data_IF_394331082140
#
_entry.id   IF_394331082140
#
_cell.length_a   1.000
_cell.length_b   1.000
_cell.length_c   1.000
_cell.angle_alpha   90.00
_cell.angle_beta   90.00
_cell.angle_gamma   90.00
#
_symmetry.space_group_name_H-M   'P 1'
#
loop_
_entity.id
_entity.type
_entity.pdbx_description
1 polymer ?
#
# COMPACT_ATOMS: atom_id res chain seq x y z
N UNK A 1 6.44 -20.82 -4.00
CA UNK A 1 5.80 -20.52 -4.38
C UNK A 1 3.99 -20.30 -4.34
N UNK A 2 3.50 -18.99 -4.13
CA UNK A 2 2.32 -18.39 -3.92
C UNK A 2 0.66 -19.64 -4.56
N UNK A 3 1.17 -19.72 -5.86
CA UNK A 3 0.23 -20.40 -6.80
C UNK A 3 1.19 -20.99 -7.48
N UNK A 4 -0.19 -22.22 -8.06
CA UNK A 4 0.68 -23.35 -9.04
C UNK A 4 1.73 -22.79 -10.27
N UNK A 5 2.51 -23.80 -10.65
CA UNK A 5 3.18 -23.53 -11.66
C UNK A 5 2.46 -23.30 -12.65
N UNK A 6 1.40 -24.05 -13.09
CA UNK A 6 0.18 -23.40 -14.14
C UNK A 6 -0.23 -22.07 -14.06
N UNK A 7 -0.74 -21.57 -12.74
CA UNK A 7 -0.95 -20.37 -12.84
C UNK A 7 -0.68 -19.04 -13.08
N UNK A 8 0.62 -19.85 -12.28
CA UNK A 8 1.67 -18.50 -12.53
C UNK A 8 2.47 -18.04 -13.92
N UNK A 9 2.31 -19.14 -14.80
CA UNK A 9 2.90 -19.19 -15.94
C UNK A 9 1.52 -18.32 -16.99
N UNK A 10 0.21 -18.80 -16.20
CA UNK A 10 -0.64 -17.91 -17.11
C UNK A 10 -1.15 -16.13 -16.47
N UNK A 11 -0.37 -16.14 -14.69
CA UNK A 11 -0.62 -14.51 -14.62
C UNK A 11 1.20 -14.11 -15.46
N UNK A 12 1.87 -14.79 -15.44
CA UNK A 12 2.70 -14.12 -16.29
C UNK A 12 2.47 -13.73 -17.79
N UNK A 13 1.66 -14.44 -18.23
CA UNK A 13 1.56 -13.99 -19.57
C UNK A 13 0.85 -13.04 -19.86
N UNK A 14 -0.48 -12.99 -18.52
CA UNK A 14 -1.06 -12.13 -18.76
C UNK A 14 -1.04 -10.78 -18.20
N UNK A 15 0.01 -10.38 -17.45
CA UNK A 15 0.98 -9.10 -16.84
C UNK A 15 1.88 -8.69 -18.14
N UNK A 16 2.79 -9.90 -19.38
CA UNK A 16 3.27 -8.92 -20.56
C UNK A 16 2.04 -8.52 -21.35
N UNK A 17 1.20 -9.45 -21.86
CA UNK A 17 -0.05 -8.88 -22.68
C UNK A 17 -0.33 -7.86 -22.64
N UNK A 18 -1.13 -7.52 -21.08
CA UNK A 18 -1.38 -5.87 -21.05
C UNK A 18 -0.71 -4.68 -20.82
N UNK A 19 0.90 -5.06 -21.45
CA UNK A 19 1.35 -3.81 -20.88
C UNK A 19 0.88 -3.23 -22.41
N UNK A 20 0.63 -3.40 -23.43
CA UNK A 20 0.69 -3.15 -25.32
C UNK A 20 -0.95 -2.38 -25.27
N UNK A 21 -1.97 -2.92 -24.48
CA UNK A 21 -3.17 -2.21 -24.39
C UNK A 21 -3.17 -0.81 -23.60
N UNK A 22 -2.22 -1.01 -22.18
CA UNK A 22 -2.60 -0.12 -21.21
C UNK A 22 -1.51 1.42 -21.60
N UNK A 23 -0.47 1.31 -22.51
CA UNK A 23 -0.28 2.27 -23.14
C UNK A 23 -1.02 2.58 -24.36
N UNK A 24 -1.76 2.54 -25.24
CA UNK A 24 -2.14 2.74 -26.53
C UNK A 24 -3.94 3.63 -25.80
N UNK A 25 -4.05 3.50 -24.17
CA UNK A 25 -5.23 4.03 -23.66
C UNK A 25 -4.55 5.16 -22.89
N UNK A 26 -2.93 5.60 -22.83
CA UNK A 26 -2.57 6.33 -22.03
C UNK A 26 -3.14 8.21 -22.49
N UNK A 27 -2.93 8.67 -23.85
CA UNK A 27 -3.03 9.69 -24.46
C UNK A 27 -4.30 10.12 -24.51
N UNK A 28 -5.69 9.07 -24.22
CA UNK A 28 -7.14 9.26 -23.95
C UNK A 28 -7.44 9.66 -22.66
N UNK A 29 -6.87 9.04 -21.83
CA UNK A 29 -6.58 9.30 -20.13
C UNK A 29 -6.38 10.79 -20.15
N UNK A 30 -4.77 11.04 -20.78
CA UNK A 30 -4.30 12.17 -20.57
C UNK A 30 -5.07 13.65 -20.71
N UNK A 31 -5.77 13.50 -21.81
CA UNK A 31 -6.32 14.76 -22.60
C UNK A 31 -7.96 14.50 -21.68
N UNK A 32 -8.76 13.20 -21.44
CA UNK A 32 -9.57 13.56 -20.06
C UNK A 32 -9.45 14.62 -19.34
N UNK A 33 -7.92 13.83 -18.42
CA UNK A 33 -8.04 14.96 -17.26
C UNK A 33 -7.51 16.38 -17.90
N UNK A 34 -6.82 16.29 -19.00
CA UNK A 34 -6.39 18.16 -19.34
C UNK A 34 -7.66 18.80 -19.66
N UNK A 35 -8.92 18.13 -20.38
CA UNK A 35 -9.96 18.84 -20.69
C UNK A 35 -10.70 18.96 -19.56
N UNK A 36 -10.30 18.10 -18.42
CA UNK A 36 -11.54 18.01 -17.07
C UNK A 36 -12.34 17.27 -17.70
N UNK A 37 -12.72 16.19 -18.26
CA UNK A 37 -13.84 15.64 -19.52
C UNK A 37 -14.59 13.96 -18.75
N UNK A 38 -15.18 13.76 -17.99
CA UNK A 38 -15.89 12.15 -17.50
C UNK A 38 -15.15 12.32 -15.96
N UNK A 39 -14.67 11.31 -15.56
CA UNK A 39 -14.01 10.88 -14.51
C UNK A 39 -12.64 10.69 -14.92
N UNK A 40 -11.91 12.00 -14.44
CA UNK A 40 -10.97 12.10 -14.38
C UNK A 40 -9.83 11.62 -13.61
N UNK A 41 -10.45 11.25 -12.03
CA UNK A 41 -9.98 10.14 -10.88
C UNK A 41 -9.76 8.82 -11.54
N UNK A 42 -10.74 8.17 -12.47
CA UNK A 42 -10.40 6.79 -13.25
C UNK A 42 -9.50 7.01 -13.63
N UNK A 43 -9.67 8.10 -14.63
CA UNK A 43 -8.21 8.38 -15.54
C UNK A 43 -6.91 7.96 -15.31
N UNK A 44 -6.92 8.80 -13.70
CA UNK A 44 -5.60 9.46 -12.96
C UNK A 44 -5.23 7.76 -12.34
N UNK A 45 -6.01 7.01 -12.38
CA UNK A 45 -5.94 5.20 -11.50
C UNK A 45 -5.39 4.55 -12.84
N UNK A 46 -6.36 4.76 -14.30
CA UNK A 46 -5.78 3.82 -15.49
C UNK A 46 -4.18 4.15 -15.61
N UNK A 47 -3.76 5.36 -15.72
CA UNK A 47 -2.32 5.96 -15.62
C UNK A 47 -1.45 5.22 -14.86
N UNK A 48 -1.77 5.33 -13.52
CA UNK A 48 -1.28 4.14 -12.42
C UNK A 48 -1.06 2.97 -12.92
N UNK A 49 -1.87 2.32 -13.46
CA UNK A 49 -1.66 0.86 -13.84
C UNK A 49 -1.05 0.74 -14.88
N UNK A 50 -0.53 1.18 -15.66
CA UNK A 50 0.93 1.43 -16.15
C UNK A 50 2.17 1.13 -15.82
N UNK A 51 2.24 2.10 -14.82
CA UNK A 51 3.66 1.79 -13.87
C UNK A 51 3.18 0.73 -12.85
N UNK A 52 2.24 0.40 -12.10
CA UNK A 52 2.01 -1.07 -11.13
C UNK A 52 2.58 -2.29 -12.18
N UNK A 53 2.58 -2.29 -13.39
CA UNK A 53 2.03 -3.42 -14.21
C UNK A 53 3.51 -3.31 -14.66
N UNK A 54 4.10 -2.09 -15.10
CA UNK A 54 5.92 -2.04 -15.32
C UNK A 54 6.50 -2.30 -14.27
N UNK A 55 6.58 -2.21 -13.18
CA UNK A 55 6.89 -2.13 -11.83
C UNK A 55 6.89 -3.64 -11.60
N UNK A 56 5.88 -4.44 -11.62
CA UNK A 56 5.94 -5.92 -11.44
C UNK A 56 6.58 -6.65 -12.62
N UNK A 57 6.89 -6.39 -14.16
CA UNK A 57 7.29 -6.76 -15.04
C UNK A 57 9.04 -6.22 -14.73
N UNK A 58 9.09 -5.33 -13.78
CA UNK A 58 10.80 -5.06 -13.98
C UNK A 58 11.51 -5.63 -12.62
N UNK A 59 10.46 -5.54 -11.76
CA UNK A 59 10.93 -6.77 -10.52
C UNK A 59 10.90 -8.15 -11.29
N UNK A 60 9.86 -8.72 -11.60
CA UNK A 60 9.97 -10.30 -11.58
C UNK A 60 10.32 -10.59 -12.82
N UNK A 61 11.06 -9.93 -14.00
CA UNK A 61 11.68 -10.69 -15.25
C UNK A 61 12.87 -10.31 -15.57
N UNK A 62 12.64 -8.32 -15.35
CA UNK A 62 13.83 -7.81 -15.84
C UNK A 62 15.04 -7.55 -14.29
N UNK A 63 14.76 -8.31 -13.53
CA UNK A 63 15.34 -8.11 -12.11
C UNK A 63 15.95 -7.00 -12.39
N UNK A 64 15.64 -5.53 -12.29
CA UNK A 64 15.66 -4.21 -12.07
C UNK A 64 15.29 -3.74 -10.65
N UNK A 65 15.46 -3.63 -9.63
CA UNK A 65 15.33 -3.01 -9.04
C UNK A 65 15.12 -1.26 -8.91
N UNK A 66 15.70 -0.55 -9.80
CA UNK A 66 15.96 1.09 -9.27
C UNK A 66 14.72 0.85 -10.64
N UNK A 67 14.42 0.24 -11.50
CA UNK A 67 13.38 0.50 -12.07
C UNK A 67 12.06 0.26 -11.82
N UNK A 68 12.03 -0.72 -10.47
CA UNK A 68 11.02 -1.03 -9.70
C UNK A 68 10.62 0.17 -9.09
N UNK A 69 11.60 0.13 -8.40
CA UNK A 69 11.25 1.49 -7.08
C UNK A 69 11.00 2.85 -7.97
N UNK A 70 11.37 2.97 -8.98
CA UNK A 70 10.71 4.30 -10.00
C UNK A 70 9.18 4.18 -10.52
N UNK A 71 8.79 2.84 -10.59
CA UNK A 71 7.75 2.91 -11.04
C UNK A 71 6.39 2.84 -10.15
N UNK A 72 6.87 1.99 -9.26
CA UNK A 72 6.19 1.80 -8.10
C UNK A 72 5.90 3.19 -7.20
N UNK A 73 6.82 4.30 -7.41
CA UNK A 73 6.52 5.39 -6.98
C UNK A 73 5.52 6.31 -7.61
N UNK A 74 5.68 6.28 -8.92
CA UNK A 74 4.89 6.86 -10.21
C UNK A 74 3.65 6.37 -9.64
N UNK A 75 3.31 4.48 -9.68
CA UNK A 75 1.71 4.49 -8.83
C UNK A 75 1.62 4.56 -7.68
N UNK A 76 2.25 5.02 -6.75
CA UNK A 76 2.12 4.90 -5.95
C UNK A 76 0.76 6.54 -5.40
N UNK A 77 1.90 7.08 -6.38
CA UNK A 77 1.75 8.96 -6.86
C UNK A 77 0.50 8.88 -7.39
N UNK A 78 -0.02 8.42 -8.82
CA UNK A 78 -1.07 8.65 -9.43
C UNK A 78 -2.24 8.04 -8.43
N UNK A 79 -1.95 6.75 -7.74
CA UNK A 79 -3.04 5.96 -6.83
C UNK A 79 -3.54 6.89 -5.91
N UNK A 80 -2.68 7.20 -4.97
CA UNK A 80 -2.87 8.51 -4.25
C UNK A 80 -4.14 9.89 -4.59
N UNK A 81 -3.41 10.17 -6.00
CA UNK A 81 -4.39 11.65 -6.26
C UNK A 81 -5.49 10.52 -7.09
N UNK A 82 -5.71 9.41 -7.06
CA UNK A 82 -7.28 9.00 -8.11
C UNK A 82 -8.20 8.78 -6.68
N UNK A 83 -8.04 9.02 -5.38
CA UNK A 83 -9.08 8.48 -4.81
C UNK A 83 -9.89 9.93 -4.45
N UNK A 84 -11.12 9.69 -4.22
CA UNK A 84 -12.10 10.34 -3.76
C UNK A 84 -12.50 10.49 -2.23
N UNK A 85 -11.37 9.87 -1.66
CA UNK A 85 -11.41 10.08 -0.02
C UNK A 85 -9.96 10.51 0.53
N UNK A 86 -9.34 11.11 1.51
CA UNK A 86 -8.41 11.46 2.27
C UNK A 86 -8.08 9.89 2.94
N UNK A 87 -8.75 9.01 3.59
CA UNK A 87 -8.56 7.58 4.06
C UNK A 87 -7.70 6.85 3.61
N UNK A 88 -6.83 7.49 2.74
CA UNK A 88 -6.02 6.18 1.47
C UNK A 88 -5.49 5.08 2.00
N UNK A 89 -5.12 5.07 3.31
CA UNK A 89 -4.87 3.63 3.89
C UNK A 89 -5.61 3.47 5.05
N UNK A 90 -6.97 3.99 5.30
CA UNK A 90 -8.05 3.61 6.82
C UNK A 90 -7.84 1.99 6.58
N UNK A 91 -8.09 1.04 5.56
CA UNK A 91 -7.69 -0.30 5.33
C UNK A 91 -7.31 -0.69 4.37
N UNK A 92 -6.46 -0.49 3.53
CA UNK A 92 -5.48 -1.49 2.62
C UNK A 92 -4.31 -0.89 2.76
N UNK A 93 -3.54 -2.27 3.09
CA UNK A 93 -1.97 -3.04 3.32
C UNK A 93 -1.36 -2.52 2.03
N UNK A 94 -2.41 -2.73 0.64
CA UNK A 94 -1.22 -3.14 -0.57
C UNK A 94 -0.85 -1.69 -1.10
N UNK A 95 -1.75 -0.33 -0.48
CA UNK A 95 -1.17 1.13 -0.92
C UNK A 95 0.05 1.30 -0.03
N UNK A 96 0.08 0.60 1.33
CA UNK A 96 1.39 1.19 1.83
C UNK A 96 2.92 0.23 1.64
N UNK A 97 2.35 -0.87 0.90
CA UNK A 97 3.32 -1.88 0.66
C UNK A 97 3.63 -1.33 -0.65
N UNK A 98 3.08 -0.41 -1.73
CA UNK A 98 3.68 0.08 -2.76
C UNK A 98 4.19 1.13 -2.44
N UNK A 99 3.87 1.83 -1.58
CA UNK A 99 4.84 3.51 -0.86
C UNK A 99 5.78 3.07 -0.20
N UNK A 100 5.91 2.22 0.70
CA UNK A 100 7.47 1.80 1.45
C UNK A 100 8.24 1.24 0.19
N UNK A 101 7.77 0.64 -0.56
CA UNK A 101 8.68 -0.32 -1.53
C UNK A 101 9.38 0.83 -2.36
N UNK A 102 8.56 1.74 -2.54
CA UNK A 102 9.45 3.09 -3.38
C UNK A 102 10.57 3.34 -2.63
N UNK A 103 10.74 3.37 -1.43
CA UNK A 103 11.93 3.94 -0.70
C UNK A 103 11.71 5.81 -1.12
N UNK A 104 10.68 6.37 -1.25
CA UNK A 104 10.84 7.34 -1.59
C UNK A 104 10.65 8.44 0.14
N UNK A 105 11.53 9.11 0.31
CA UNK A 105 11.05 9.67 1.47
C UNK A 105 10.33 11.13 1.41
N UNK A 106 10.19 11.25 0.49
CA UNK A 106 8.78 12.31 1.03
C UNK A 106 6.94 11.91 1.25
N UNK A 107 7.08 10.55 0.01
CA UNK A 107 6.13 10.21 0.49
C UNK A 107 5.72 9.66 2.26
N UNK A 108 6.93 8.89 3.13
CA UNK A 108 6.66 8.52 4.24
C UNK A 108 6.07 9.79 5.34
N UNK A 109 6.97 10.74 4.71
CA UNK A 109 7.08 12.04 5.66
C UNK A 109 5.72 12.32 5.28
N UNK A 110 4.89 12.97 4.09
CA UNK A 110 3.73 12.77 3.89
C UNK A 110 2.62 11.84 4.76
N UNK A 111 2.92 10.41 4.69
CA UNK A 111 1.82 9.99 5.27
C UNK A 111 2.10 10.53 6.70
N UNK A 112 3.07 10.25 7.41
CA UNK A 112 3.48 11.09 8.97
C UNK A 112 3.00 11.71 9.23
N UNK A 113 2.69 12.84 8.52
CA UNK A 113 2.01 14.18 8.77
C UNK A 113 0.75 14.35 8.28
N UNK A 114 0.64 13.35 7.82
CA UNK A 114 -0.97 13.35 7.58
C UNK A 114 -1.91 11.92 7.70
N UNK A 115 -1.13 11.63 9.21
CA UNK A 115 -1.47 10.44 9.50
C UNK A 115 -2.83 9.95 10.23
N UNK A 116 -3.56 11.35 11.07
CA UNK A 116 -4.91 11.02 11.15
C UNK A 116 -5.74 10.96 10.05
N UNK A 117 -5.71 11.74 8.99
CA UNK A 117 -6.57 11.51 7.89
C UNK A 117 -6.23 10.32 7.30
N UNK A 118 -5.20 9.93 6.65
CA UNK A 118 -4.79 8.80 5.65
C UNK A 118 -5.37 7.56 6.47
N UNK A 119 -4.70 7.34 7.60
CA UNK A 119 -5.42 6.09 8.63
C UNK A 119 -6.31 6.15 9.31
N UNK A 120 -7.15 7.07 8.83
CA UNK A 120 -8.73 7.16 9.56
C UNK A 120 -9.19 5.88 10.18
N UNK A 121 -9.42 5.77 11.32
CA UNK A 121 -9.82 4.95 12.08
C UNK A 121 -11.68 5.79 12.85
N UNK A 122 -12.82 4.94 12.98
CA UNK A 122 -13.52 5.18 13.88
C UNK A 122 -12.98 5.19 15.12
N UNK A 123 -13.77 6.22 15.99
CA UNK A 123 -13.28 6.17 17.52
C UNK A 123 -13.35 4.79 18.39
N UNK A 124 -14.52 4.13 17.98
CA UNK A 124 -14.74 2.40 18.67
C UNK A 124 -14.16 1.38 17.51
N UNK A 125 -13.72 0.50 18.53
CA UNK A 125 -13.20 -0.94 17.89
C UNK A 125 -14.29 -1.59 17.37
N UNK A 126 -14.66 -1.92 15.89
CA UNK A 126 -15.59 -2.95 15.93
C UNK A 126 -14.99 -4.06 15.25
N UNK A 127 -15.80 -5.34 15.54
CA UNK A 127 -15.04 -6.46 15.15
C UNK A 127 -14.82 -6.50 13.57
N UNK A 128 -15.79 -6.26 12.89
CA UNK A 128 -16.16 -5.84 11.30
C UNK A 128 -15.75 -5.15 10.76
N UNK A 129 -14.54 -4.32 11.73
CA UNK A 129 -13.85 -3.31 10.91
C UNK A 129 -12.31 -3.41 11.76
N UNK A 130 -11.94 -4.96 11.71
CA UNK A 130 -10.60 -4.89 12.85
C UNK A 130 -9.47 -4.99 11.25
N UNK A 131 -9.82 -4.70 10.10
CA UNK A 131 -8.89 -4.02 9.63
C UNK A 131 -8.44 -2.58 9.41
N UNK A 132 -9.20 -1.35 9.59
CA UNK A 132 -9.00 -0.08 10.10
C UNK A 132 -8.26 -0.86 11.55
N UNK A 133 -8.89 -1.12 12.24
CA UNK A 133 -7.86 -1.36 13.94
C UNK A 133 -6.63 -1.55 13.60
N UNK A 134 -5.84 -2.63 12.63
CA UNK A 134 -4.92 -3.38 11.83
C UNK A 134 -3.82 -2.02 11.34
N UNK A 135 -4.61 -1.69 10.19
CA UNK A 135 -4.05 -0.55 9.63
C UNK A 135 -3.47 0.82 10.25
N UNK A 136 -4.45 1.23 11.29
CA UNK A 136 -4.13 1.85 11.95
C UNK A 136 -2.99 1.54 13.15
N UNK A 137 -2.58 1.02 13.12
CA UNK A 137 -1.56 0.04 14.09
C UNK A 137 -0.42 -0.04 13.53
N UNK A 138 -0.33 -0.62 12.29
CA UNK A 138 0.70 -0.75 11.47
C UNK A 138 1.54 0.81 11.06
N UNK A 139 0.73 1.70 10.85
CA UNK A 139 1.08 2.80 10.98
C UNK A 139 1.44 3.79 12.01
N UNK A 140 1.05 3.51 13.29
CA UNK A 140 1.49 3.65 14.23
C UNK A 140 3.18 2.91 14.37
N UNK A 141 3.13 1.83 14.12
CA UNK A 141 4.78 1.14 13.92
C UNK A 141 5.75 2.42 12.99
N UNK A 142 5.20 3.06 11.97
CA UNK A 142 5.84 3.55 11.22
C UNK A 142 6.20 5.14 12.02
N UNK A 143 5.73 5.47 12.87
CA UNK A 143 5.67 6.22 13.67
C UNK A 143 6.82 6.43 14.73
N UNK A 144 6.74 4.58 15.11
CA UNK A 144 7.51 4.37 16.64
C UNK A 144 6.55 4.62 17.83
N UNK A 145 5.07 4.51 17.88
CA UNK A 145 4.51 4.84 18.95
C UNK A 145 4.39 3.12 19.43
N UNK A 146 5.32 3.08 20.20
CA UNK A 146 5.49 1.56 21.01
C UNK A 146 4.16 0.92 22.14
N UNK A 147 3.98 1.99 23.14
CA UNK A 147 3.11 1.91 24.27
C UNK A 147 1.83 2.06 23.87
N UNK A 148 1.21 2.56 22.48
CA UNK A 148 0.23 2.11 21.99
C UNK A 148 -0.04 1.46 21.28
N UNK A 149 0.99 1.11 20.24
CA UNK A 149 1.11 -0.61 19.52
C UNK A 149 0.80 -1.86 20.71
N UNK A 150 1.58 -2.11 21.83
CA UNK A 150 1.75 -3.07 22.51
C UNK A 150 -0.02 -2.76 23.02
N UNK A 151 -0.47 -1.32 23.84
CA UNK A 151 -1.94 -1.74 24.22
C UNK A 151 -3.09 -1.75 23.19
N UNK A 152 -2.69 -1.30 21.84
CA UNK A 152 -3.54 -2.18 21.03
C UNK A 152 -3.71 -3.47 20.31
N UNK A 153 -2.16 -4.20 20.66
CA UNK A 153 -2.19 -5.62 20.04
C UNK A 153 -2.62 -6.61 21.38
N UNK A 154 -2.51 -5.82 22.36
CA UNK A 154 -3.22 -6.40 23.65
C UNK A 154 -4.65 -6.61 23.92
N UNK A 155 -5.06 -5.59 23.28
CA UNK A 155 -6.46 -5.49 23.23
C UNK A 155 -6.56 -6.30 21.91
N UNK A 156 -6.62 -6.33 20.73
CA UNK A 156 -6.88 -6.94 20.02
C UNK A 156 -6.89 -8.80 20.39
N UNK A 157 -6.29 -9.07 20.89
CA UNK A 157 -5.70 -10.05 21.65
C UNK A 157 -6.70 -10.88 22.58
N UNK A 158 -6.99 -10.00 23.34
CA UNK A 158 -8.42 -10.13 24.26
C UNK A 158 -9.53 -10.16 23.32
N UNK A 159 -9.66 -9.47 22.25
CA UNK A 159 -11.26 -9.10 21.95
C UNK A 159 -11.01 -9.70 20.07
N UNK A 160 -10.68 -10.49 19.24
CA UNK A 160 -9.88 -10.95 18.29
C UNK A 160 -11.49 -11.07 17.32
N UNK A 161 -11.44 -10.12 16.39
CA UNK A 161 -12.40 -10.70 15.31
C UNK A 161 -12.58 -12.00 15.01
N UNK A 162 -14.28 -13.18 14.48
CA UNK A 162 -14.09 -13.73 14.65
C UNK A 162 -14.44 -13.92 12.74
N UNK A 163 -14.07 -12.75 12.10
CA UNK A 163 -14.39 -13.24 10.67
C UNK A 163 -13.34 -13.49 10.10
N UNK A 164 -13.82 -14.69 8.65
CA UNK A 164 -13.00 -15.47 7.91
C UNK A 164 -11.86 -14.31 7.21
N UNK A 165 -12.35 -13.51 7.00
CA UNK A 165 -11.43 -12.22 6.50
C UNK A 165 -10.25 -12.00 7.48
N UNK A 166 -10.59 -11.96 8.61
CA UNK A 166 -9.54 -11.77 9.88
C UNK A 166 -9.04 -12.74 10.12
N UNK A 167 -8.56 -14.04 10.05
CA UNK A 167 -8.50 -14.99 10.40
C UNK A 167 -7.10 -14.99 10.62
N UNK A 168 -5.88 -14.61 10.17
CA UNK A 168 -4.79 -14.48 9.80
C UNK A 168 -4.11 -12.73 10.93
N UNK A 169 -5.29 -12.07 11.41
CA UNK A 169 -4.76 -10.64 12.07
C UNK A 169 -3.99 -11.52 13.31
N UNK A 170 -4.36 -12.23 14.07
CA UNK A 170 -3.64 -12.83 15.29
C UNK A 170 -2.07 -12.89 14.91
N UNK A 171 -1.62 -13.06 13.88
CA UNK A 171 -0.10 -13.47 13.44
C UNK A 171 0.31 -11.79 13.02
N UNK A 172 -0.36 -11.07 12.74
CA UNK A 172 0.20 -9.65 12.38
C UNK A 172 0.16 -8.76 13.47
N UNK A 173 -0.58 -8.64 14.28
CA UNK A 173 -0.49 -8.72 16.15
C UNK A 173 0.37 -9.09 16.56
N UNK A 174 0.42 -9.77 16.55
CA UNK A 174 1.64 -10.65 16.90
C UNK A 174 3.24 -10.26 16.86
N UNK A 175 3.06 -9.92 15.54
CA UNK A 175 4.36 -9.53 14.73
C UNK A 175 4.77 -7.66 15.14
N UNK A 176 3.45 -6.80 14.91
CA UNK A 176 3.54 -5.91 16.05
C UNK A 176 4.14 -5.61 17.11
N UNK A 177 3.35 -6.12 18.06
CA UNK A 177 3.62 -6.66 19.48
C UNK A 177 5.19 -6.93 19.32
N UNK A 178 5.81 -8.13 19.41
CA UNK A 178 6.57 -8.58 19.10
C UNK A 178 8.40 -7.35 18.78
N UNK A 179 7.37 -6.80 17.65
CA UNK A 179 8.82 -5.69 17.60
C UNK A 179 8.54 -4.21 18.25
N UNK A 180 7.50 -3.81 18.77
CA UNK A 180 7.17 -2.96 19.75
C UNK A 180 8.09 -3.48 21.12
N UNK A 181 7.99 -4.41 21.58
CA UNK A 181 8.93 -5.16 22.62
C UNK A 181 10.46 -5.63 22.10
N UNK A 182 11.13 -4.97 20.99
CA UNK A 182 12.45 -5.61 20.44
C UNK A 182 12.58 -7.00 20.21
N UNK A 183 11.08 -7.72 20.69
CA UNK A 183 11.83 -9.75 20.48
C UNK A 183 11.79 -9.62 19.50
N UNK A 184 13.25 -10.16 18.68
CA UNK A 184 13.43 -10.96 17.47
C UNK A 184 12.74 -12.40 17.11
N UNK A 185 12.65 -12.76 18.42
CA UNK A 185 12.17 -14.54 18.44
C UNK A 185 10.94 -14.38 17.85
N UNK A 186 9.76 -13.66 18.65
CA UNK A 186 8.12 -13.03 18.19
C UNK A 186 8.78 -12.50 17.27
N UNK A 187 9.26 -11.71 16.15
CA UNK A 187 9.02 -11.29 15.32
C UNK A 187 9.25 -12.70 14.28
N UNK A 188 10.42 -13.08 14.39
CA UNK A 188 10.42 -14.26 13.37
C UNK A 188 9.57 -15.44 13.28
N UNK A 189 9.31 -15.72 14.50
CA UNK A 189 8.12 -17.19 14.67
C UNK A 189 7.17 -16.35 13.85
N UNK A 190 5.48 -14.97 14.32
CA UNK A 190 5.29 -14.59 13.46
C UNK A 190 5.32 -14.87 12.00
N UNK A 191 6.55 -14.05 11.61
CA UNK A 191 6.70 -14.09 10.28
C UNK A 191 6.95 -15.65 9.64
N UNK A 192 7.26 -16.66 10.45
CA UNK A 192 7.33 -18.06 9.98
C UNK A 192 6.07 -18.75 9.58
N UNK A 193 5.02 -18.27 10.67
CA UNK A 193 4.12 -18.82 10.89
C UNK A 193 3.43 -17.97 9.10
N UNK A 194 3.49 -16.76 9.03
CA UNK A 194 2.87 -16.33 7.82
C UNK A 194 3.47 -17.25 6.08
N UNK A 195 4.31 -17.19 6.79
CA UNK A 195 5.45 -17.59 5.37
C UNK A 195 5.33 -19.73 5.05
N UNK A 196 4.54 -19.79 6.36
CA UNK A 196 4.27 -21.44 5.93
C UNK A 196 2.93 -21.51 4.93
N UNK A 197 3.67 -22.88 3.96
CA UNK A 197 2.96 -22.87 2.68
C UNK A 197 1.23 -22.69 2.84
N UNK A 198 0.57 -23.08 3.60
CA UNK A 198 -1.17 -23.15 3.80
C UNK A 198 -1.29 -21.73 3.79
N UNK A 199 -0.74 -21.17 5.24
CA UNK A 199 -1.08 -19.56 5.33
C UNK A 199 -0.75 -18.54 4.23
N UNK A 200 0.37 -18.60 3.98
CA UNK A 200 0.94 -17.88 2.83
C UNK A 200 -0.23 -17.66 1.36
N UNK A 201 -0.72 -19.31 1.01
CA UNK A 201 -1.53 -19.09 0.16
C UNK A 201 -2.65 -18.49 0.35
N UNK A 202 -2.82 -18.38 1.14
CA UNK A 202 -4.67 -18.18 2.10
C UNK A 202 -4.71 -16.44 2.26
N UNK A 203 -3.11 -15.76 2.55
CA UNK A 203 -3.32 -14.47 2.70
C UNK A 203 -3.14 -13.70 1.59
N UNK A 204 -2.35 -14.58 0.72
CA UNK A 204 -2.21 -14.03 -0.54
C UNK A 204 -3.12 -14.70 -1.46
N UNK A 205 -4.41 -15.13 -1.49
CA UNK A 205 -5.49 -15.78 -2.25
C UNK A 205 -5.92 -14.56 -3.33
N UNK A 206 -5.56 -12.85 -3.25
CA UNK A 206 -6.13 -12.28 -4.08
C UNK A 206 -5.04 -12.29 -5.60
N UNK A 207 -5.69 -11.49 -6.73
CA UNK A 207 -5.79 -11.58 -7.91
C UNK A 207 -4.66 -10.44 -8.07
N UNK A 208 -3.51 -9.65 -7.04
CA UNK A 208 -2.67 -9.27 -7.02
C UNK A 208 -1.68 -9.33 -8.29
N UNK A 209 -1.03 -8.18 -8.86
CA UNK A 209 -0.14 -8.22 -10.05
C UNK A 209 1.09 -8.40 -9.20
N UNK A 210 1.15 -8.74 -8.11
CA UNK A 210 2.08 -8.74 -7.24
C UNK A 210 2.36 -10.45 -6.73
N UNK A 211 1.60 -11.53 -7.89
CA UNK A 211 1.41 -12.63 -7.39
C UNK A 211 2.31 -14.01 -6.83
N UNK A 212 3.47 -13.35 -7.25
CA UNK A 212 4.59 -14.09 -6.66
C UNK A 212 5.15 -13.56 -5.51
N UNK A 213 4.47 -12.25 -4.83
CA UNK A 213 5.56 -11.74 -3.23
C UNK A 213 4.18 -12.10 -1.94
N UNK A 214 4.86 -12.47 -1.26
CA UNK A 214 3.78 -12.44 0.00
C UNK A 214 4.05 -10.65 0.77
N UNK A 215 3.31 -9.84 0.05
CA UNK A 215 3.21 -8.07 0.22
C UNK A 215 3.31 -8.50 1.55
N UNK A 216 2.33 -8.85 2.33
CA UNK A 216 2.45 -8.54 3.70
C UNK A 216 3.96 -8.72 4.99
N UNK A 217 4.24 -9.88 4.20
CA UNK A 217 5.72 -10.27 5.14
C UNK A 217 6.70 -9.09 4.44
N UNK A 218 6.59 -8.58 3.79
CA UNK A 218 7.39 -7.77 2.75
C UNK A 218 7.12 -6.36 3.48
N UNK A 219 5.91 -6.23 4.08
CA UNK A 219 5.36 -5.05 4.76
C UNK A 219 6.44 -4.78 5.67
N UNK A 220 5.93 -6.36 6.38
CA UNK A 220 6.31 -6.10 8.14
C UNK A 220 7.84 -6.16 7.92
N UNK A 221 8.58 -6.78 7.48
CA UNK A 221 10.28 -7.19 7.25
C UNK A 221 10.27 -5.45 6.83
N UNK A 222 9.93 -4.49 6.21
CA UNK A 222 10.68 -3.36 5.84
C UNK A 222 9.94 -2.41 6.82
N UNK A 223 9.26 -2.34 7.94
CA UNK A 223 9.22 -1.78 8.92
C UNK A 223 10.10 -2.34 9.98
N UNK A 224 10.43 -3.92 10.24
CA UNK A 224 11.72 -3.90 10.90
C UNK A 224 12.92 -3.24 10.62
N UNK A 225 13.24 -3.65 9.60
CA UNK A 225 14.46 -2.44 8.94
C UNK A 225 14.27 -1.23 9.44
N UNK A 226 13.24 -0.37 9.16
CA UNK A 226 13.55 1.24 9.33
C UNK A 226 14.06 0.74 10.91
N UNK A 227 14.07 0.19 11.89
CA UNK A 227 14.02 0.67 13.02
C UNK A 227 16.01 -0.23 13.46
N UNK A 228 16.35 -1.11 12.19
CA UNK A 228 17.41 -1.80 12.78
C UNK A 228 17.49 -3.02 12.92
N UNK A 229 16.43 -3.58 12.60
CA UNK A 229 16.24 -5.37 13.26
C UNK A 229 16.32 -5.84 11.45
N UNK A 230 17.32 -6.63 10.98
CA UNK A 230 17.44 -7.70 10.29
C UNK A 230 17.04 -9.19 10.53
N UNK A 231 15.85 -9.57 10.16
CA UNK A 231 15.36 -10.64 10.70
C UNK A 231 16.02 -11.85 9.97
N UNK A 232 17.07 -11.62 8.80
CA UNK A 232 17.43 -12.60 8.00
C UNK A 232 16.46 -13.89 7.33
N UNK A 233 15.68 -13.38 6.77
CA UNK A 233 14.50 -14.43 6.46
C UNK A 233 14.68 -14.30 4.83
N UNK A 234 14.61 -16.00 4.70
CA UNK A 234 15.22 -16.65 3.35
C UNK A 234 13.74 -17.03 2.61
N UNK A 235 13.21 -16.54 1.49
CA UNK A 235 12.15 -17.05 0.70
C UNK A 235 11.68 -16.45 -0.37
N UNK A 236 12.07 -17.49 -1.76
CA UNK A 236 11.32 -16.73 -2.56
C UNK A 236 10.44 -15.85 -2.97
N UNK A 237 9.89 -15.62 -2.16
CA UNK A 237 8.44 -15.22 -2.01
C UNK A 237 8.25 -13.83 -1.45
N UNK A 238 9.74 -13.55 -0.61
CA UNK A 238 10.41 -12.53 -0.17
C UNK A 238 11.48 -12.17 -0.31
N UNK A 239 11.94 -11.44 -1.52
CA UNK A 239 13.07 -11.06 -2.00
C UNK A 239 13.72 -9.87 -1.42
N UNK A 240 15.04 -10.36 -0.63
CA UNK A 240 15.67 -9.33 0.28
C UNK A 240 16.04 -8.13 -0.51
N UNK A 241 15.84 -7.76 -1.48
CA UNK A 241 16.28 -6.65 -2.19
C UNK A 241 15.33 -5.43 -2.22
N UNK A 242 13.89 -5.74 -1.85
CA UNK A 242 12.63 -4.77 -1.39
C UNK A 242 12.37 -4.84 0.22
N UNK A 243 13.60 -5.63 0.90
CA UNK A 243 13.57 -5.39 2.23
C UNK A 243 14.34 -4.07 2.42
N UNK A 244 15.62 -3.50 2.00
CA UNK A 244 16.82 -2.71 1.38
C UNK A 244 16.20 -1.12 1.20
N UNK A 245 16.46 -0.62 2.40
CA UNK A 245 15.70 0.74 2.08
C UNK A 245 16.71 1.82 1.15
N UNK A 246 17.95 1.52 0.42
CA UNK A 246 18.03 2.53 -0.72
C UNK A 246 17.30 2.91 -1.66
N UNK A 247 17.22 4.24 -1.64
CA UNK A 247 15.88 5.07 -2.16
C UNK A 247 16.83 4.81 -4.38
N UNK A 248 15.88 5.23 -4.94
CA UNK A 248 16.12 5.39 -6.23
C UNK A 248 16.80 6.45 -6.30
N UNK A 249 17.90 6.49 -7.30
CA UNK A 249 18.49 7.66 -7.98
C UNK A 249 17.73 8.83 -7.96
N UNK A 250 16.31 8.65 -8.79
CA UNK A 250 15.53 9.75 -9.19
C UNK A 250 14.07 9.58 -8.76
N UNK A 251 13.05 10.58 -8.76
CA UNK A 251 11.54 9.96 -8.80
C UNK A 251 11.05 10.92 -9.68
N UNK A 252 11.02 10.49 -11.28
CA UNK A 252 10.50 11.00 -11.73
C UNK A 252 8.41 11.65 -11.96
N UNK A 253 8.26 12.39 -12.41
CA UNK A 253 7.01 12.80 -12.55
C UNK A 253 6.23 13.00 -13.76
N UNK A 254 6.18 12.42 -14.35
CA UNK A 254 5.86 12.17 -15.88
C UNK A 254 5.05 12.81 -16.73
N UNK A 255 4.03 13.26 -15.98
CA UNK A 255 2.62 13.79 -16.05
C UNK A 255 2.90 15.40 -15.31
N UNK A 256 2.73 16.38 -16.14
CA UNK A 256 2.42 18.01 -15.56
C UNK A 256 1.87 18.02 -14.52
N UNK A 257 0.71 17.19 -14.53
CA UNK A 257 -0.68 17.59 -13.67
C UNK A 257 -0.44 16.81 -12.18
N UNK A 258 0.83 15.51 -12.12
CA UNK A 258 1.35 15.35 -10.57
C UNK A 258 2.26 16.68 -10.21
N UNK A 259 3.05 17.08 -10.60
CA UNK A 259 2.85 18.52 -9.79
C UNK A 259 2.59 19.44 -9.23
N UNK A 260 1.68 19.46 -9.23
CA UNK A 260 0.57 20.21 -8.53
C UNK A 260 -0.09 19.38 -7.43
N UNK A 261 0.53 18.08 -6.97
CA UNK A 261 0.55 17.40 -5.96
C UNK A 261 1.92 17.04 -5.20
N UNK A 262 2.14 17.75 -4.42
CA UNK A 262 3.52 18.24 -4.18
C UNK A 262 3.85 16.99 -2.69
N UNK A 263 4.02 16.35 -2.36
CA UNK A 263 3.65 15.58 -1.46
C UNK A 263 4.90 16.31 -0.02
N UNK A 264 5.89 17.09 -0.32
CA UNK A 264 6.36 18.24 0.37
C UNK A 264 5.80 18.67 1.01
N UNK A 265 4.74 19.34 0.06
CA UNK A 265 4.23 21.09 0.94
C UNK A 265 2.73 21.02 0.78
N UNK A 266 1.94 19.97 0.18
CA UNK A 266 0.94 20.23 0.21
C UNK A 266 -0.46 20.04 1.37
N UNK A 267 -1.09 20.96 1.14
CA UNK A 267 -1.70 21.11 2.63
C UNK A 267 -3.19 20.13 2.68
N UNK A 268 -3.39 19.44 3.69
CA UNK A 268 -5.05 18.68 3.74
C UNK A 268 -6.01 19.40 3.15
N UNK A 269 -6.22 20.99 2.86
CA UNK A 269 -6.83 22.06 2.61
C UNK A 269 -6.82 21.45 0.87
N UNK A 270 -5.37 21.72 0.88
CA UNK A 270 -4.91 21.92 -0.81
C UNK A 270 -5.10 20.20 -1.26
N UNK A 271 -5.04 19.12 -0.72
CA UNK A 271 -5.22 17.86 -1.16
C UNK A 271 -6.92 17.50 -0.72
N UNK A 272 -7.66 18.11 -0.23
CA UNK A 272 -9.43 18.37 -0.42
C UNK A 272 -9.49 19.14 -1.74
N UNK A 273 -8.93 20.21 -1.69
CA UNK A 273 -9.32 20.79 -3.52
C UNK A 273 -8.69 20.26 -4.70
N UNK A 274 -8.35 19.37 -4.35
CA UNK A 274 -7.34 18.88 -5.50
C UNK A 274 -8.71 17.60 -5.86
N UNK A 275 -9.26 16.64 -4.57
CA UNK A 275 -10.09 15.85 -4.56
C UNK A 275 -11.66 16.34 -5.12
N UNK A 276 -11.79 17.34 -4.89
CA UNK A 276 -13.20 18.25 -5.38
C UNK A 276 -12.71 18.66 -6.85
N UNK A 277 -11.65 19.29 -7.17
CA UNK A 277 -11.07 19.45 -8.50
C UNK A 277 -11.10 18.41 -9.46
N UNK A 278 -10.67 16.93 -8.74
CA UNK A 278 -11.08 16.14 -10.05
C UNK A 278 -12.30 15.04 -10.18
N UNK A 279 -12.61 15.07 -9.01
CA UNK A 279 -14.30 14.55 -9.05
C UNK A 279 -14.85 14.75 -9.86
N UNK A 280 -16.00 13.81 -10.46
CA UNK A 280 -16.92 13.94 -11.79
C UNK A 280 -18.19 14.90 -11.00
N UNK A 281 -18.63 14.95 -9.96
CA UNK A 281 -19.69 15.44 -9.03
C UNK A 281 -19.60 16.12 -7.94
N UNK A 282 -18.80 16.82 -7.85
CA UNK A 282 -18.10 17.94 -6.40
C UNK A 282 -19.57 17.90 -5.75
N UNK A 283 -20.88 18.08 -6.28
CA UNK A 283 -21.96 18.30 -5.08
C UNK A 283 -22.31 17.21 -4.30
N UNK A 284 -21.75 15.87 -4.77
CA UNK A 284 -22.09 14.70 -4.31
C UNK A 284 -20.93 14.57 -3.12
N UNK A 285 -19.62 15.10 -3.38
CA UNK A 285 -18.84 15.18 -2.08
C UNK A 285 -19.46 16.22 -0.98
N UNK A 286 -19.79 17.64 -1.33
CA UNK A 286 -20.08 18.30 -0.14
C UNK A 286 -21.32 17.70 0.99
N UNK A 287 -22.50 17.14 -0.18
CA UNK A 287 -23.32 15.99 0.98
C UNK A 287 -22.66 15.20 1.31
N UNK A 288 -21.52 14.18 1.29
CA UNK A 288 -21.04 13.38 2.24
C UNK A 288 -20.09 14.34 3.65
N UNK A 289 -19.50 15.48 2.96
CA UNK A 289 -18.94 16.11 4.11
C UNK A 289 -20.09 16.83 5.01
N UNK A 290 -20.86 17.25 4.72
CA UNK A 290 -21.67 17.91 5.64
C UNK A 290 -22.39 16.78 6.77
N UNK A 291 -22.48 15.76 5.34
CA UNK A 291 -23.02 14.03 6.86
C UNK A 291 -21.63 13.88 7.74
N UNK A 292 -20.47 14.40 7.33
CA UNK A 292 -19.61 13.65 8.07
C UNK A 292 -18.40 11.97 7.52
N UNK A 293 -19.00 12.25 6.54
CA UNK A 293 -18.78 10.57 5.81
C UNK A 293 -17.56 11.00 4.70
N UNK A 294 -16.99 12.35 4.31
CA UNK A 294 -15.89 12.78 3.77
C UNK A 294 -14.89 12.71 4.49
N UNK A 295 -14.11 12.03 4.70
CA UNK A 295 -12.60 12.17 5.66
C UNK A 295 -11.71 12.38 4.25
#
# INVERSE_FOLDING_TARGET
MLVSKKKFNERLKHLLESMESLIDDESDNLKRIEEKRGNCLYCIKELGRIYETTASKALLVDKDIESFRKNIYIYSKLYLMSRDTRAYLACVKMHLFCILMSNNKDFLDFILRNFDIIGYEKEKYKKSEADFYLMRTILLALKGDWEEIIKRADFYSANPSKETGFKYFPLEFGFLRALAEKDIEKMKENINAMLEPKVARQMMYDENIFFYLHIYVLLYLKIASYYGFDLEIESDIVPKELIDSTPAKEYPEPYEFMKKFDLKTITPEEWKAWIYEYYPKPEELKEFEERGYFV
#
